data_IF_849426090395
#
_entry.id   IF_849426090395
#
_cell.length_a   1.000
_cell.length_b   1.000
_cell.length_c   1.000
_cell.angle_alpha   90.00
_cell.angle_beta   90.00
_cell.angle_gamma   90.00
#
_symmetry.space_group_name_H-M   'P 1'
#
loop_
_entity.id
_entity.type
_entity.pdbx_description
1 polymer ?
#
# COMPACT_ATOMS: atom_id res chain seq x y z
N UNK A 1 -2.97 -3.47 0.48
CA UNK A 1 -3.42 -2.13 -0.14
C UNK A 1 -4.34 -3.01 -2.02
N UNK A 2 -4.35 -2.01 -2.61
CA UNK A 2 -5.61 -3.04 -3.76
C UNK A 2 -4.51 -3.73 -4.52
N UNK A 3 -5.35 -4.98 -5.08
CA UNK A 3 -4.30 -5.63 -5.85
C UNK A 3 -4.11 -5.23 -7.50
N UNK A 4 -2.77 -5.28 -7.53
CA UNK A 4 -3.17 -4.35 -9.09
C UNK A 4 -4.32 -5.33 -10.10
N UNK A 5 -4.93 -4.35 -11.02
CA UNK A 5 -5.58 -5.20 -11.95
C UNK A 5 -4.42 -5.70 -13.05
N UNK A 6 -4.86 -7.09 -13.29
CA UNK A 6 -4.00 -7.60 -15.00
C UNK A 6 -4.12 -6.73 -15.41
N UNK A 7 -3.37 -6.80 -16.39
CA UNK A 7 -3.09 -5.78 -17.29
C UNK A 7 -4.27 -5.93 -18.45
N UNK A 8 -5.35 -4.99 -18.64
CA UNK A 8 -6.28 -4.88 -19.86
C UNK A 8 -5.56 -5.37 -21.04
N UNK A 9 -6.04 -6.28 -21.79
CA UNK A 9 -5.78 -5.89 -23.29
C UNK A 9 -6.06 -4.94 -24.12
N UNK A 10 -5.25 -4.80 -24.93
CA UNK A 10 -5.04 -3.85 -26.18
C UNK A 10 -6.22 -3.58 -26.19
N UNK A 11 -6.77 -4.07 -26.95
CA UNK A 11 -8.71 -4.78 -27.29
C UNK A 11 -9.55 -3.43 -26.48
N UNK A 12 -9.38 -3.74 -24.94
CA UNK A 12 -10.19 -3.71 -23.71
C UNK A 12 -9.49 -1.53 -23.27
N UNK A 13 -8.28 -0.99 -23.57
CA UNK A 13 -7.95 -0.24 -23.19
C UNK A 13 -8.49 1.30 -23.62
N UNK A 14 -9.42 2.18 -23.05
CA UNK A 14 -9.82 3.58 -23.50
C UNK A 14 -8.67 4.47 -24.40
N UNK A 15 -7.98 4.25 -25.61
CA UNK A 15 -7.06 5.27 -25.90
C UNK A 15 -8.14 6.28 -26.45
N UNK A 16 -7.44 7.60 -25.92
CA UNK A 16 -8.25 9.05 -26.27
C UNK A 16 -7.74 9.55 -27.67
N UNK A 17 -7.05 9.09 -28.23
CA UNK A 17 -6.69 9.25 -29.64
C UNK A 17 -8.04 8.49 -30.53
N UNK A 18 -8.91 7.95 -29.69
CA UNK A 18 -9.55 7.08 -30.62
C UNK A 18 -11.17 7.29 -29.76
N UNK A 19 -10.79 7.47 -28.55
CA UNK A 19 -12.52 7.01 -27.79
C UNK A 19 -12.71 8.89 -27.50
N UNK A 20 -12.45 9.83 -27.97
CA UNK A 20 -12.75 11.08 -27.78
C UNK A 20 -11.82 11.90 -26.21
N UNK A 21 -12.14 12.85 -26.28
CA UNK A 21 -11.31 13.82 -24.20
C UNK A 21 -12.77 13.61 -23.61
N UNK A 22 -13.28 12.84 -23.64
CA UNK A 22 -14.01 12.28 -22.42
C UNK A 22 -15.16 13.73 -22.38
N UNK A 23 -15.03 14.54 -23.29
CA UNK A 23 -16.27 16.04 -23.52
C UNK A 23 -17.01 15.61 -24.20
N UNK A 24 -17.34 14.61 -25.01
CA UNK A 24 -18.37 13.89 -25.88
C UNK A 24 -19.66 13.72 -25.24
N UNK A 25 -19.93 14.23 -23.58
CA UNK A 25 -21.14 14.19 -22.80
C UNK A 25 -21.34 15.74 -23.10
N UNK A 26 -22.33 16.55 -23.27
CA UNK A 26 -22.80 17.27 -22.70
C UNK A 26 -23.46 16.97 -20.86
N UNK A 27 -22.91 17.66 -19.86
CA UNK A 27 -23.61 17.84 -18.37
C UNK A 27 -25.17 17.76 -18.63
N UNK A 28 -26.31 17.11 -18.11
CA UNK A 28 -27.90 17.39 -18.45
C UNK A 28 -27.62 18.46 -17.51
N UNK A 29 -28.74 19.56 -17.72
CA UNK A 29 -28.90 21.12 -17.05
C UNK A 29 -30.07 20.97 -16.03
N UNK A 30 -30.71 19.57 -15.94
CA UNK A 30 -32.14 19.33 -15.38
C UNK A 30 -32.18 17.94 -15.15
N UNK A 31 -32.38 17.75 -13.46
CA UNK A 31 -32.73 16.49 -12.66
C UNK A 31 -33.87 15.38 -13.37
N UNK A 32 -33.97 14.45 -12.69
CA UNK A 32 -35.23 13.16 -12.46
C UNK A 32 -36.60 14.20 -12.94
N UNK A 33 -37.08 15.18 -11.56
CA UNK A 33 -38.08 15.88 -11.28
C UNK A 33 -37.85 17.50 -12.53
N UNK A 34 -37.48 17.41 -13.52
CA UNK A 34 -37.21 18.52 -14.68
C UNK A 34 -36.94 20.02 -13.68
N UNK A 35 -36.21 19.81 -12.79
CA UNK A 35 -35.85 21.04 -12.06
C UNK A 35 -34.31 21.06 -12.34
N UNK A 36 -33.50 22.59 -12.15
CA UNK A 36 -32.56 22.78 -12.87
C UNK A 36 -31.54 21.69 -11.91
N UNK A 37 -30.20 21.04 -12.24
CA UNK A 37 -29.18 20.46 -11.31
C UNK A 37 -28.48 21.74 -10.58
N UNK A 38 -28.89 21.48 -8.91
CA UNK A 38 -27.82 22.16 -8.47
C UNK A 38 -26.01 22.19 -7.57
N UNK A 39 -25.74 20.65 -7.98
CA UNK A 39 -24.61 20.13 -7.90
C UNK A 39 -23.42 20.48 -8.61
N UNK A 40 -22.51 20.71 -8.35
CA UNK A 40 -21.11 21.25 -8.60
C UNK A 40 -20.42 20.30 -9.39
N UNK A 41 -20.03 20.25 -10.70
CA UNK A 41 -18.62 19.51 -10.84
C UNK A 41 -17.64 19.05 -9.75
N UNK A 42 -17.53 17.96 -9.48
CA UNK A 42 -16.10 17.63 -8.99
C UNK A 42 -14.93 17.84 -9.64
N UNK A 43 -14.57 18.27 -8.90
CA UNK A 43 -13.10 19.55 -8.81
C UNK A 43 -12.39 19.99 -7.54
N UNK A 44 -11.11 19.97 -7.86
CA UNK A 44 -10.65 20.54 -6.86
C UNK A 44 -11.43 21.91 -6.27
N UNK A 45 -10.71 22.40 -4.68
CA UNK A 45 -11.05 23.88 -4.32
C UNK A 45 -10.81 24.62 -5.75
N UNK A 46 -9.79 24.83 -6.61
CA UNK A 46 -9.67 25.64 -7.70
C UNK A 46 -9.96 25.11 -8.57
N UNK A 47 -11.04 24.32 -8.77
CA UNK A 47 -11.54 23.62 -10.22
C UNK A 47 -11.06 23.06 -10.71
N UNK A 48 -10.07 22.51 -10.24
CA UNK A 48 -9.59 21.24 -11.34
C UNK A 48 -10.30 20.03 -10.99
N UNK A 49 -10.72 19.72 -12.11
CA UNK A 49 -11.16 18.39 -12.64
C UNK A 49 -10.28 17.44 -12.12
N UNK A 50 -10.55 16.49 -10.87
CA UNK A 50 -9.85 15.52 -9.97
C UNK A 50 -10.67 13.98 -10.74
N UNK A 51 -9.90 13.11 -10.27
CA UNK A 51 -10.84 11.99 -10.20
C UNK A 51 -11.24 11.82 -8.56
N UNK A 52 -12.83 11.04 -9.15
CA UNK A 52 -13.57 11.11 -7.99
C UNK A 52 -13.05 10.48 -6.57
N UNK A 53 -13.19 10.72 -5.24
CA UNK A 53 -12.53 10.58 -3.97
C UNK A 53 -13.23 9.40 -3.70
N UNK A 54 -12.14 8.69 -2.85
CA UNK A 54 -12.23 7.81 -2.70
C UNK A 54 -13.81 6.95 -1.85
N UNK A 55 -14.37 8.28 -1.12
CA UNK A 55 -15.79 8.30 -0.73
C UNK A 55 -16.50 8.12 -1.51
N UNK A 56 -16.42 8.70 -2.61
CA UNK A 56 -17.56 8.81 -3.94
C UNK A 56 -17.15 7.23 -5.04
N UNK A 57 -16.07 7.01 -4.63
CA UNK A 57 -15.60 5.63 -5.54
C UNK A 57 -16.65 4.01 -4.48
N UNK A 58 -16.60 4.23 -3.22
CA UNK A 58 -17.41 3.33 -2.67
C UNK A 58 -18.91 3.67 -3.32
N UNK A 59 -19.21 4.63 -3.28
CA UNK A 59 -20.62 5.10 -4.21
C UNK A 59 -21.33 4.07 -4.90
N UNK A 60 -20.47 4.30 -6.07
CA UNK A 60 -20.14 3.63 -7.51
C UNK A 60 -19.85 1.81 -7.52
N UNK A 61 -18.71 2.03 -6.65
CA UNK A 61 -18.52 0.25 -6.86
C UNK A 61 -19.30 -0.68 -5.87
N UNK A 62 -20.81 -0.18 -6.13
CA UNK A 62 -21.72 -0.95 -4.82
C UNK A 62 -22.39 -2.04 -5.81
N UNK A 63 -22.15 -3.10 -5.41
CA UNK A 63 -22.74 -4.13 -5.95
C UNK A 63 -24.12 -4.14 -6.91
N UNK A 64 -25.17 -3.67 -6.42
CA UNK A 64 -26.62 -3.34 -6.91
C UNK A 64 -26.45 -2.32 -7.92
N UNK A 65 -25.78 -1.14 -7.99
CA UNK A 65 -25.81 -0.25 -8.74
C UNK A 65 -24.80 -0.60 -10.30
N UNK A 66 -23.87 -1.57 -9.98
CA UNK A 66 -23.06 -2.32 -10.81
C UNK A 66 -23.54 -3.49 -11.66
N UNK A 67 -24.86 -3.92 -11.18
CA UNK A 67 -26.01 -5.36 -11.40
C UNK A 67 -26.52 -4.17 -12.57
N UNK A 68 -27.26 -3.25 -11.90
CA UNK A 68 -28.26 -1.98 -12.46
C UNK A 68 -28.00 -1.67 -13.63
N UNK A 69 -26.53 -0.78 -13.86
CA UNK A 69 -26.06 -0.27 -15.02
C UNK A 69 -26.05 -1.81 -16.19
N UNK A 70 -25.85 -2.78 -15.85
CA UNK A 70 -25.65 -3.86 -16.66
C UNK A 70 -27.20 -4.41 -17.11
N UNK A 71 -28.08 -4.24 -16.70
CA UNK A 71 -29.29 -4.47 -17.20
C UNK A 71 -29.75 -3.17 -17.36
N UNK A 72 -29.43 -2.01 -17.39
CA UNK A 72 -30.04 -0.78 -18.54
C UNK A 72 -28.96 -1.38 -19.62
N UNK A 73 -27.66 -1.13 -20.14
CA UNK A 73 -26.55 -1.48 -20.89
C UNK A 73 -27.61 -2.80 -21.96
N UNK A 74 -28.07 -3.69 -21.33
CA UNK A 74 -28.23 -4.89 -22.17
C UNK A 74 -29.95 -4.09 -22.21
N UNK A 75 -30.52 -3.68 -22.25
CA UNK A 75 -31.81 -3.15 -22.55
C UNK A 75 -31.76 -2.20 -23.27
N UNK A 76 -30.92 -1.13 -23.83
CA UNK A 76 -30.80 0.18 -24.25
C UNK A 76 -31.02 0.17 -25.63
N UNK A 77 -32.06 1.38 -25.94
CA UNK A 77 -32.08 1.67 -27.42
C UNK A 77 -31.34 2.71 -28.24
N UNK A 78 -30.52 1.76 -28.93
CA UNK A 78 -29.65 2.70 -29.66
C UNK A 78 -29.23 3.93 -30.01
N UNK A 79 -30.74 4.33 -30.48
CA UNK A 79 -31.25 5.59 -31.17
C UNK A 79 -31.84 6.51 -30.07
N UNK A 80 -31.67 5.56 -28.97
CA UNK A 80 -32.41 6.72 -27.79
C UNK A 80 -30.67 7.49 -27.25
N UNK A 81 -30.68 8.70 -27.31
CA UNK A 81 -29.59 9.43 -26.99
C UNK A 81 -30.37 10.64 -25.79
N UNK A 82 -31.29 10.65 -25.23
CA UNK A 82 -31.68 11.47 -23.95
C UNK A 82 -31.62 10.57 -22.61
N UNK A 83 -31.22 12.22 -21.92
CA UNK A 83 -31.06 11.57 -20.64
C UNK A 83 -31.77 10.95 -19.33
N UNK A 84 -31.78 9.69 -19.09
CA UNK A 84 -32.37 8.83 -17.99
C UNK A 84 -31.88 9.08 -16.66
N UNK A 85 -33.11 8.66 -15.80
CA UNK A 85 -32.39 9.06 -14.50
C UNK A 85 -33.01 7.69 -13.59
N UNK A 86 -32.33 7.51 -12.37
CA UNK A 86 -32.45 6.71 -11.79
C UNK A 86 -32.07 6.92 -10.22
N UNK A 87 -32.91 5.83 -9.50
CA UNK A 87 -32.40 6.40 -7.84
C UNK A 87 -32.02 4.63 -7.92
N UNK A 88 -30.93 4.57 -7.08
CA UNK A 88 -30.51 3.05 -6.64
C UNK A 88 -29.53 3.72 -5.47
N UNK A 89 -29.77 2.26 -4.53
CA UNK A 89 -28.99 2.27 -3.14
C UNK A 89 -28.79 3.98 -2.84
N UNK A 90 -30.27 4.88 -2.66
CA UNK A 90 -30.05 5.99 -2.24
C UNK A 90 -29.40 7.27 -3.13
N UNK A 91 -29.20 6.39 -4.62
CA UNK A 91 -27.92 7.80 -4.99
C UNK A 91 -28.67 8.12 -6.22
N UNK A 92 -28.49 9.10 -6.54
CA UNK A 92 -29.60 9.62 -8.26
C UNK A 92 -28.39 9.49 -8.81
N UNK A 93 -28.42 8.70 -10.25
CA UNK A 93 -27.68 8.35 -11.32
C UNK A 93 -28.51 8.86 -12.12
N UNK A 94 -27.44 9.79 -13.02
CA UNK A 94 -27.79 9.79 -14.32
C UNK A 94 -27.48 9.05 -15.83
N UNK A 95 -27.74 8.66 -16.49
CA UNK A 95 -27.23 8.08 -17.71
C UNK A 95 -27.77 8.20 -18.75
N UNK A 96 -26.88 8.34 -20.34
CA UNK A 96 -26.98 8.81 -21.25
C UNK A 96 -26.11 7.87 -22.44
N UNK A 97 -26.97 7.50 -23.34
CA UNK A 97 -26.30 7.17 -24.25
C UNK A 97 -25.83 8.42 -25.66
N UNK A 98 -24.24 8.13 -26.17
CA UNK A 98 -24.38 9.62 -26.82
C UNK A 98 -24.41 9.40 -28.23
N UNK A 99 -23.72 10.19 -29.18
CA UNK A 99 -23.68 9.61 -30.89
C UNK A 99 -22.76 8.91 -31.25
N UNK A 100 -21.74 8.66 -30.38
CA UNK A 100 -20.46 7.77 -30.38
C UNK A 100 -20.96 5.80 -30.01
N UNK A 101 -21.68 5.97 -29.59
CA UNK A 101 -22.58 4.41 -29.13
C UNK A 101 -21.71 4.58 -27.75
N UNK A 102 -21.46 5.76 -27.01
CA UNK A 102 -20.77 5.23 -25.69
C UNK A 102 -22.06 5.14 -24.00
N UNK A 103 -22.20 4.31 -23.41
CA UNK A 103 -22.69 4.31 -21.97
C UNK A 103 -21.82 5.71 -20.95
N UNK A 104 -22.60 6.93 -20.80
CA UNK A 104 -22.31 7.63 -19.50
C UNK A 104 -23.08 7.55 -18.55
N UNK A 105 -22.26 7.50 -17.54
CA UNK A 105 -22.99 7.57 -15.93
C UNK A 105 -22.43 8.66 -14.92
N UNK A 106 -23.28 9.03 -14.67
CA UNK A 106 -23.31 10.67 -13.62
C UNK A 106 -23.76 10.14 -12.56
N UNK A 107 -22.99 10.24 -11.36
CA UNK A 107 -23.10 10.10 -9.98
C UNK A 107 -23.45 11.47 -9.29
N UNK A 108 -24.16 11.50 -8.64
CA UNK A 108 -25.09 12.81 -7.87
C UNK A 108 -24.70 12.14 -6.14
N UNK A 109 -23.47 12.82 -5.46
CA UNK A 109 -23.33 12.34 -4.35
C UNK A 109 -22.87 13.93 -3.64
N UNK A 110 -23.90 14.27 -2.65
CA UNK A 110 -24.35 15.33 -1.79
C UNK A 110 -24.47 16.93 -2.77
N UNK A 111 -23.59 17.69 -2.45
CA UNK A 111 -23.36 18.71 -3.38
C UNK A 111 -22.92 18.78 -4.88
N UNK A 112 -21.77 17.74 -4.82
CA UNK A 112 -20.89 16.74 -5.94
C UNK A 112 -21.65 16.46 -7.18
N UNK A 113 -21.63 16.18 -8.40
CA UNK A 113 -21.57 15.06 -9.19
C UNK A 113 -20.32 15.23 -10.30
N UNK A 114 -20.28 13.98 -10.44
CA UNK A 114 -18.75 13.75 -11.74
C UNK A 114 -19.77 12.78 -12.39
N UNK A 115 -18.95 12.48 -13.86
CA UNK A 115 -19.35 11.57 -14.87
C UNK A 115 -18.63 10.40 -15.44
N UNK A 116 -18.38 9.33 -15.73
CA UNK A 116 -17.98 7.99 -16.06
C UNK A 116 -18.59 7.81 -17.08
N UNK A 117 -17.68 6.97 -17.77
CA UNK A 117 -17.79 5.91 -19.37
C UNK A 117 -17.92 4.39 -18.36
N UNK A 118 -18.95 3.75 -18.70
CA UNK A 118 -18.76 2.35 -18.49
C UNK A 118 -18.64 1.38 -19.63
N UNK A 119 -17.59 0.57 -19.72
CA UNK A 119 -17.26 -0.24 -20.96
C UNK A 119 -16.18 -0.69 -20.57
N UNK A 120 -16.52 -2.34 -21.09
CA UNK A 120 -15.42 -3.52 -21.05
C UNK A 120 -15.98 -3.89 -19.08
N UNK A 121 -17.24 -3.68 -18.44
CA UNK A 121 -17.31 -4.25 -16.94
C UNK A 121 -16.41 -3.15 -16.05
N UNK A 122 -16.29 -2.06 -16.33
CA UNK A 122 -15.13 -1.10 -15.78
C UNK A 122 -16.12 0.50 -15.71
N UNK A 123 -16.02 1.37 -14.96
CA UNK A 123 -16.03 2.71 -15.13
C UNK A 123 -14.85 3.58 -15.43
N UNK A 124 -14.76 4.48 -16.43
CA UNK A 124 -13.68 5.02 -17.06
C UNK A 124 -13.94 6.46 -16.57
N UNK A 125 -12.86 7.47 -16.06
CA UNK A 125 -13.12 8.67 -16.10
C UNK A 125 -11.98 9.39 -16.98
N UNK A 126 -12.11 10.23 -17.40
CA UNK A 126 -11.44 11.29 -18.00
C UNK A 126 -10.45 12.00 -17.70
N UNK A 127 -9.10 12.28 -17.64
CA UNK A 127 -8.14 13.02 -16.55
C UNK A 127 -7.77 14.05 -18.24
N UNK A 128 -8.53 15.63 -17.96
CA UNK A 128 -8.10 16.39 -19.20
C UNK A 128 -7.01 17.26 -19.18
N UNK A 129 -6.05 16.31 -17.64
CA UNK A 129 -5.10 17.60 -17.76
C UNK A 129 -3.56 16.24 -18.68
N UNK A 130 -4.10 15.15 -18.20
CA UNK A 130 -2.91 14.27 -18.98
C UNK A 130 -3.12 13.93 -20.04
N UNK A 131 -4.62 14.19 -20.69
CA UNK A 131 -5.46 13.67 -21.65
C UNK A 131 -5.50 11.66 -21.56
N UNK A 132 -6.02 11.38 -20.52
CA UNK A 132 -5.40 9.99 -20.17
C UNK A 132 -7.02 9.42 -19.68
N UNK A 133 -7.55 8.22 -20.10
CA UNK A 133 -8.79 7.53 -19.67
C UNK A 133 -7.89 6.70 -18.65
N UNK A 134 -8.88 6.98 -17.17
CA UNK A 134 -8.05 5.92 -16.29
C UNK A 134 -9.52 4.84 -16.00
N UNK A 135 -9.37 4.27 -15.04
CA UNK A 135 -10.63 3.19 -14.82
C UNK A 135 -10.66 2.88 -13.41
N UNK A 136 -11.17 2.53 -13.20
CA UNK A 136 -11.90 1.76 -11.50
C UNK A 136 -11.27 0.28 -11.34
N UNK A 137 -10.64 0.07 -10.09
CA UNK A 137 -10.33 -1.04 -10.28
C UNK A 137 -9.73 -1.42 -8.76
N UNK A 138 -10.56 -1.94 -7.84
CA UNK A 138 -10.38 -2.28 -6.51
C UNK A 138 -10.34 -0.84 -5.52
N UNK A 139 -11.41 0.16 -5.93
CA UNK A 139 -11.51 1.01 -4.67
C UNK A 139 -10.54 2.56 -5.04
N UNK A 140 -9.67 2.06 -6.46
CA UNK A 140 -8.88 3.25 -6.85
C UNK A 140 -9.18 3.63 -8.49
N UNK A 141 -8.60 4.84 -9.21
CA UNK A 141 -8.45 5.16 -10.27
C UNK A 141 -6.95 4.58 -10.72
N UNK A 142 -6.40 3.78 -11.90
CA UNK A 142 -5.81 3.13 -12.30
C UNK A 142 -5.70 3.65 -13.67
N UNK A 143 -4.52 3.86 -14.45
CA UNK A 143 -4.20 3.89 -15.46
C UNK A 143 -3.22 3.25 -16.43
N UNK A 144 -3.05 2.79 -17.65
CA UNK A 144 -2.68 1.79 -18.31
C UNK A 144 -2.01 2.53 -19.41
N UNK A 145 -0.79 2.47 -19.75
CA UNK A 145 -0.47 3.12 -21.11
C UNK A 145 -0.51 2.04 -22.51
N UNK A 146 -1.29 2.55 -22.81
CA UNK A 146 -2.31 1.92 -24.12
C UNK A 146 -0.76 1.58 -25.33
N UNK A 147 0.29 2.45 -25.09
CA UNK A 147 1.51 1.90 -26.03
C UNK A 147 2.47 0.80 -25.31
N UNK A 148 2.37 0.72 -23.69
CA UNK A 148 2.77 -0.37 -23.45
C UNK A 148 2.12 -1.16 -22.00
N UNK A 149 1.54 -1.69 -22.78
CA UNK A 149 0.50 -2.19 -21.95
C UNK A 149 0.78 -2.99 -20.62
N UNK A 150 2.08 -3.53 -20.41
CA UNK A 150 2.41 -4.16 -19.12
C UNK A 150 2.80 -2.83 -18.16
N UNK A 151 2.60 -1.61 -18.79
CA UNK A 151 3.26 -0.70 -17.53
C UNK A 151 1.32 -0.13 -17.02
N UNK A 152 1.39 0.09 -15.57
CA UNK A 152 0.20 0.50 -15.23
C UNK A 152 0.44 1.55 -14.13
N UNK A 153 -0.17 2.41 -13.69
CA UNK A 153 -0.31 3.19 -12.74
C UNK A 153 -1.63 3.87 -12.01
N UNK A 154 -1.44 3.90 -10.71
CA UNK A 154 -2.63 4.08 -9.69
C UNK A 154 -2.66 5.65 -9.53
N UNK A 155 -3.67 6.12 -9.15
CA UNK A 155 -3.57 7.53 -8.74
C UNK A 155 -3.77 7.61 -7.26
N UNK A 156 -2.46 8.09 -6.75
CA UNK A 156 -2.81 8.55 -5.11
C UNK A 156 -2.22 9.73 -4.73
N UNK A 157 -3.20 10.27 -4.55
CA UNK A 157 -3.24 12.40 -4.07
C UNK A 157 -3.48 13.22 -4.89
N UNK A 158 -4.22 12.61 -6.49
CA UNK A 158 -4.10 13.13 -7.34
C UNK A 158 -3.20 13.06 -8.38
N UNK A 159 -1.97 12.18 -7.98
CA UNK A 159 -0.63 11.77 -8.46
C UNK A 159 -0.91 10.84 -8.90
N UNK A 160 -0.19 10.29 -10.11
CA UNK A 160 -0.40 8.98 -11.22
C UNK A 160 1.44 8.69 -10.39
N UNK A 161 1.36 7.02 -10.14
CA UNK A 161 2.56 6.30 -9.67
C UNK A 161 2.30 5.20 -10.54
N UNK A 162 3.71 4.77 -10.94
CA UNK A 162 4.04 3.64 -11.73
C UNK A 162 3.74 2.35 -10.67
N UNK A 163 2.82 1.35 -11.29
CA UNK A 163 2.83 0.19 -10.37
C UNK A 163 3.88 -0.84 -10.55
N UNK A 164 5.09 -1.29 -9.77
CA UNK A 164 5.78 -2.28 -10.34
C UNK A 164 5.40 -3.64 -8.68
N UNK A 165 5.35 -4.27 -9.22
CA UNK A 165 4.91 -5.89 -8.45
C UNK A 165 6.38 -6.48 -7.75
N UNK A 166 7.11 -5.61 -7.01
CA UNK A 166 8.39 -7.08 -6.39
C UNK A 166 8.07 -8.06 -5.05
N UNK A 167 8.23 -9.22 -5.43
CA UNK A 167 8.31 -10.39 -4.35
C UNK A 167 7.59 -10.01 -3.05
N UNK A 168 6.07 -9.27 -3.06
CA UNK A 168 5.74 -9.07 -1.70
C UNK A 168 5.28 -7.78 -1.61
N UNK A 169 6.15 -7.14 -2.00
CA UNK A 169 5.94 -5.37 -2.06
C UNK A 169 5.42 -4.86 -3.25
N UNK A 170 4.66 -3.74 -3.22
CA UNK A 170 4.39 -2.93 -4.37
C UNK A 170 5.23 -1.44 -4.14
N UNK A 171 6.07 -1.32 -4.95
CA UNK A 171 6.69 -0.25 -5.42
C UNK A 171 5.48 0.90 -6.20
N UNK A 172 5.53 2.03 -5.84
CA UNK A 172 4.96 3.47 -6.45
C UNK A 172 5.88 3.73 -6.67
N UNK A 173 6.43 4.60 -7.91
CA UNK A 173 7.09 5.24 -8.73
C UNK A 173 6.27 6.89 -9.46
N UNK A 174 6.48 7.99 -9.01
CA UNK A 174 5.85 8.81 -9.22
C UNK A 174 6.20 8.79 -11.58
N UNK A 175 4.94 9.44 -11.93
CA UNK A 175 5.10 9.35 -13.43
C UNK A 175 5.49 10.19 -13.79
N UNK A 176 6.58 10.14 -14.48
CA UNK A 176 7.70 11.55 -14.97
C UNK A 176 7.08 12.41 -16.33
N UNK A 177 5.72 11.75 -16.40
CA UNK A 177 5.44 12.45 -18.12
C UNK A 177 4.32 13.41 -17.24
N UNK A 178 4.97 14.88 -18.05
CA UNK A 178 4.25 16.17 -17.55
C UNK A 178 3.14 16.05 -18.09
N UNK A 179 2.15 16.81 -16.71
CA UNK A 179 0.59 17.27 -17.72
C UNK A 179 0.62 18.37 -18.98
N UNK A 180 0.00 17.46 -19.89
CA UNK A 180 -0.12 18.26 -21.37
C UNK A 180 -0.98 19.85 -21.18
N UNK A 181 -1.70 19.86 -20.10
CA UNK A 181 -2.13 21.21 -19.95
C UNK A 181 -1.73 21.10 -18.63
N UNK A 182 -1.10 22.91 -18.34
CA UNK A 182 -0.53 23.27 -16.84
C UNK A 182 -2.19 22.92 -16.05
N UNK A 183 -2.32 22.11 -14.72
CA UNK A 183 -3.47 22.37 -14.11
C UNK A 183 -3.40 24.09 -13.60
N UNK A 184 -4.41 24.59 -13.09
CA UNK A 184 -4.45 25.19 -11.93
C UNK A 184 -3.59 24.95 -11.21
N UNK A 185 -2.77 25.96 -10.46
CA UNK A 185 -1.92 24.92 -8.86
C UNK A 185 -3.03 25.15 -7.87
N UNK A 186 -2.64 24.13 -7.28
CA UNK A 186 -3.41 23.75 -5.79
C UNK A 186 -2.48 24.24 -4.99
N UNK A 187 -3.72 24.91 -4.07
CA UNK A 187 -2.61 25.43 -2.85
C UNK A 187 -1.76 23.91 -1.65
N UNK A 188 -2.38 23.16 -2.25
CA UNK A 188 -1.89 21.76 -1.67
C UNK A 188 -1.30 20.73 -2.81
N UNK A 189 -1.18 21.51 -4.08
CA UNK A 189 -0.45 20.43 -4.89
C UNK A 189 0.66 20.13 -4.64
N UNK A 190 1.09 18.79 -4.12
CA UNK A 190 2.77 18.78 -3.73
C UNK A 190 3.37 19.06 -5.03
N UNK A 191 4.70 19.42 -4.70
CA UNK A 191 5.59 19.59 -5.25
C UNK A 191 5.89 18.67 -6.25
N UNK A 192 6.03 19.14 -7.77
CA UNK A 192 6.50 18.05 -8.68
C UNK A 192 7.50 16.37 -8.27
N UNK A 193 7.38 15.46 -8.20
CA UNK A 193 7.15 14.50 -7.61
C UNK A 193 8.98 14.63 -7.97
N UNK A 194 9.62 14.48 -6.52
CA UNK A 194 10.87 14.02 -6.30
C UNK A 194 11.08 12.63 -7.46
N UNK A 195 11.98 12.67 -8.42
CA UNK A 195 12.13 11.69 -9.21
C UNK A 195 13.05 10.54 -8.11
N UNK A 196 13.71 10.93 -7.42
CA UNK A 196 14.28 9.70 -6.09
C UNK A 196 12.98 9.39 -5.02
N UNK A 197 11.67 9.67 -4.89
CA UNK A 197 10.65 9.34 -4.46
C UNK A 197 10.35 7.67 -4.90
N UNK A 198 10.47 7.02 -3.89
CA UNK A 198 10.48 5.70 -4.04
C UNK A 198 9.15 5.20 -2.59
N UNK A 199 7.91 4.94 -3.34
CA UNK A 199 6.92 4.22 -1.76
C UNK A 199 6.85 3.01 -2.23
N UNK A 200 6.74 1.86 -1.20
CA UNK A 200 7.22 0.74 -0.98
C UNK A 200 5.94 0.46 0.34
N UNK A 201 4.57 -0.56 -0.42
CA UNK A 201 3.15 -1.17 0.67
C UNK A 201 3.73 -2.41 1.21
N UNK A 202 2.96 -2.23 1.96
CA UNK A 202 2.55 -3.37 2.33
C UNK A 202 1.44 -4.40 1.68
N UNK A 203 1.76 -5.66 1.79
CA UNK A 203 0.62 -6.51 0.99
C UNK A 203 -0.79 -6.30 1.66
N UNK A 204 -1.03 -6.33 3.08
CA UNK A 204 -2.19 -5.57 3.72
C UNK A 204 -2.38 -4.50 3.92
N UNK A 205 -1.46 -3.69 3.01
CA UNK A 205 -2.07 -1.93 3.12
C UNK A 205 -2.15 -1.40 4.58
N UNK A 206 -0.99 -2.04 5.26
CA UNK A 206 -1.39 -1.53 6.50
C UNK A 206 -0.24 -0.27 6.89
N UNK A 207 0.51 -0.64 6.25
CA UNK A 207 2.20 0.04 5.93
C UNK A 207 2.39 0.61 4.90
N UNK A 208 3.32 1.81 4.79
CA UNK A 208 4.34 1.91 3.61
C UNK A 208 5.64 2.26 4.71
N UNK A 209 6.71 2.27 3.27
CA UNK A 209 7.73 2.85 3.35
C UNK A 209 8.79 3.57 2.25
N UNK A 210 8.49 4.93 2.61
CA UNK A 210 8.96 5.21 1.74
C UNK A 210 10.13 6.52 1.78
N UNK A 211 10.87 5.96 0.82
CA UNK A 211 12.37 6.88 0.26
C UNK A 211 12.14 7.88 -0.58
N UNK A 212 13.40 8.99 0.23
CA UNK A 212 12.99 9.93 -0.38
C UNK A 212 14.50 11.46 -0.15
N UNK A 213 14.58 12.00 -1.23
CA UNK A 213 15.64 12.82 -1.28
C UNK A 213 16.88 12.35 -1.81
N UNK A 214 17.87 13.22 -2.28
CA UNK A 214 19.20 12.85 -2.14
C UNK A 214 20.02 11.61 -1.44
N UNK A 215 19.81 11.96 0.00
CA UNK A 215 20.12 10.89 1.32
C UNK A 215 19.48 9.67 1.46
N UNK A 216 18.76 9.60 0.23
CA UNK A 216 17.77 8.40 -0.07
C UNK A 216 17.21 7.73 2.01
N UNK A 217 16.46 8.84 2.46
CA UNK A 217 16.01 8.77 4.27
C UNK A 217 14.89 7.75 3.86
N UNK A 218 14.90 6.93 4.65
CA UNK A 218 13.72 5.67 4.59
C UNK A 218 12.84 5.77 5.88
N UNK A 219 11.55 5.99 5.68
CA UNK A 219 10.66 6.50 6.63
C UNK A 219 9.65 5.18 6.63
N UNK A 220 8.86 4.40 7.86
CA UNK A 220 7.86 3.59 7.39
C UNK A 220 6.63 4.79 8.34
N UNK A 221 5.29 3.94 7.69
CA UNK A 221 4.05 4.85 8.07
C UNK A 221 2.90 3.89 8.42
N UNK A 222 2.72 3.84 9.20
CA UNK A 222 1.32 3.65 9.69
C UNK A 222 -0.17 3.96 8.81
N UNK A 223 -0.41 3.44 7.93
CA UNK A 223 -1.86 3.51 7.23
C UNK A 223 -3.19 3.20 7.90
N UNK A 224 -2.97 2.67 9.07
CA UNK A 224 -4.30 2.53 9.84
C UNK A 224 -4.48 2.99 10.55
N UNK A 225 -3.49 4.37 11.03
CA UNK A 225 -3.48 5.42 11.74
C UNK A 225 -4.71 6.54 10.97
N UNK A 226 -5.98 6.59 11.69
CA UNK A 226 -7.10 7.42 10.99
C UNK A 226 -6.57 9.20 11.44
N UNK A 227 -5.71 9.90 12.69
CA UNK A 227 -5.31 11.02 12.75
C UNK A 227 -4.06 11.13 12.04
N UNK A 228 -4.17 12.03 11.46
CA UNK A 228 -3.23 13.06 10.35
C UNK A 228 -2.47 14.17 11.18
N UNK A 229 -3.35 14.37 12.20
CA UNK A 229 -2.06 15.08 13.15
C UNK A 229 -1.78 14.35 14.80
N UNK A 230 -1.74 12.95 14.67
CA UNK A 230 -1.23 12.11 15.89
C UNK A 230 0.31 11.72 15.74
N UNK A 231 0.50 11.03 17.24
CA UNK A 231 1.83 11.32 16.98
C UNK A 231 2.31 10.44 16.57
N UNK A 232 1.25 9.44 15.79
CA UNK A 232 1.61 8.33 14.65
C UNK A 232 1.54 8.63 12.76
N UNK A 233 1.28 10.27 13.16
CA UNK A 233 1.28 10.32 11.64
C UNK A 233 2.38 10.72 10.89
N UNK A 234 3.23 11.33 11.54
CA UNK A 234 4.78 11.32 10.90
C UNK A 234 5.46 10.04 10.75
N UNK A 235 6.17 9.94 9.70
CA UNK A 235 6.62 8.71 9.19
C UNK A 235 7.60 9.06 9.88
N UNK A 236 7.74 7.28 10.65
CA UNK A 236 9.09 6.89 11.65
C UNK A 236 10.02 6.55 10.67
N UNK A 237 11.45 7.24 11.09
CA UNK A 237 12.72 7.30 10.19
C UNK A 237 13.55 5.66 10.58
N UNK A 238 14.26 5.04 9.15
CA UNK A 238 14.24 4.00 9.40
C UNK A 238 15.95 3.74 9.85
N UNK A 239 16.48 4.68 8.19
CA UNK A 239 17.91 4.89 7.87
C UNK A 239 17.72 6.01 6.97
N UNK A 240 19.17 6.41 6.81
CA UNK A 240 20.02 6.92 5.64
C UNK A 240 20.54 6.58 4.64
N UNK A 241 20.82 6.78 3.27
CA UNK A 241 21.33 5.87 2.07
C UNK A 241 20.90 4.80 2.12
N UNK A 242 19.77 4.50 2.06
CA UNK A 242 18.80 3.25 1.82
C UNK A 242 18.33 3.12 -0.14
N UNK A 243 19.02 2.19 -0.10
CA UNK A 243 19.00 1.93 -2.11
C UNK A 243 17.52 1.74 -1.99
N UNK A 244 16.76 0.44 -1.45
CA UNK A 244 15.65 -0.39 -1.59
C UNK A 244 14.93 -1.32 -0.05
N UNK A 245 14.12 -1.15 -0.34
CA UNK A 245 13.52 -1.35 0.78
C UNK A 245 12.24 -2.93 0.62
N UNK A 246 11.96 -3.70 1.80
CA UNK A 246 11.26 -4.93 1.46
C UNK A 246 10.57 -5.27 2.82
N UNK A 247 9.00 -5.32 2.96
CA UNK A 247 8.33 -6.25 3.83
C UNK A 247 8.50 -7.81 3.26
N UNK A 248 9.33 -8.29 4.40
CA UNK A 248 8.80 -9.75 4.71
C UNK A 248 7.53 -10.31 5.53
N UNK A 249 6.94 -11.00 4.56
CA UNK A 249 6.12 -11.94 5.78
C UNK A 249 6.31 -13.39 6.18
N UNK A 250 5.90 -13.75 6.98
CA UNK A 250 5.22 -15.22 7.68
C UNK A 250 3.79 -15.54 7.32
N UNK A 251 3.60 -16.82 6.85
CA UNK A 251 2.39 -17.36 6.74
C UNK A 251 1.66 -17.76 8.12
N UNK A 252 0.56 -17.17 8.41
CA UNK A 252 -0.25 -17.36 9.82
C UNK A 252 -1.75 -18.32 9.03
N UNK A 253 -1.61 -19.57 10.01
CA UNK A 253 -2.45 -20.23 9.71
C UNK A 253 -3.33 -20.24 10.55
N UNK A 254 -4.55 -20.02 10.41
CA UNK A 254 -6.13 -19.32 10.97
C UNK A 254 -6.63 -21.13 11.63
N UNK A 255 -7.15 -20.74 12.78
CA UNK A 255 -8.50 -22.12 13.18
C UNK A 255 -9.29 -22.27 11.68
N UNK A 256 -9.77 -22.17 10.92
CA UNK A 256 -10.38 -22.40 10.07
C UNK A 256 -9.90 -22.70 8.98
N UNK A 257 -8.39 -23.03 8.69
CA UNK A 257 -7.67 -23.50 7.58
C UNK A 257 -6.97 -22.19 6.84
N UNK A 258 -7.65 -21.18 6.78
CA UNK A 258 -7.31 -20.39 6.12
C UNK A 258 -5.78 -19.51 6.53
N UNK A 259 -5.36 -19.12 5.35
CA UNK A 259 -3.44 -18.91 5.63
C UNK A 259 -3.71 -16.68 5.21
N UNK A 260 -3.10 -16.22 6.27
CA UNK A 260 -3.12 -15.23 6.06
C UNK A 260 -1.87 -14.51 6.17
N UNK A 261 -1.11 -13.78 5.26
CA UNK A 261 0.02 -12.78 5.37
C UNK A 261 0.02 -12.03 6.68
N UNK A 262 1.67 -12.47 7.21
CA UNK A 262 1.65 -11.31 8.59
C UNK A 262 3.18 -11.22 8.40
N UNK A 263 3.55 -9.32 8.45
CA UNK A 263 4.90 -8.41 7.98
C UNK A 263 5.41 -8.82 9.07
N UNK A 264 6.55 -10.03 8.68
CA UNK A 264 7.28 -10.44 9.85
C UNK A 264 8.70 -9.30 9.97
N UNK A 265 9.31 -8.82 9.35
CA UNK A 265 10.03 -7.60 9.36
C UNK A 265 10.59 -7.08 8.35
N UNK A 266 11.06 -5.69 8.09
CA UNK A 266 11.38 -5.03 7.21
C UNK A 266 12.83 -5.27 6.79
N UNK A 267 13.02 -5.15 5.56
CA UNK A 267 14.43 -5.18 5.07
C UNK A 267 15.09 -4.52 4.23
N UNK A 268 15.98 -3.70 5.15
CA UNK A 268 16.52 -2.43 4.23
C UNK A 268 18.01 -2.45 3.58
N UNK A 269 18.17 -2.40 1.83
CA UNK A 269 19.53 -2.40 1.24
C UNK A 269 19.79 -1.26 1.14
N UNK A 270 21.05 -1.24 1.55
CA UNK A 270 22.24 0.40 1.02
C UNK A 270 23.05 -0.20 -0.02
N UNK A 271 23.46 1.35 -0.62
CA UNK A 271 24.01 1.69 -1.40
C UNK A 271 25.27 1.04 -1.08
N UNK A 272 25.99 1.17 0.25
CA UNK A 272 26.86 0.53 0.56
C UNK A 272 26.61 -0.99 0.79
N UNK A 273 27.15 -2.23 0.01
CA UNK A 273 27.07 -3.77 0.05
C UNK A 273 27.84 -4.03 1.72
N UNK A 274 27.85 -3.75 2.23
CA UNK A 274 28.73 -3.98 3.85
C UNK A 274 27.54 -3.40 4.28
N UNK A 275 26.64 -2.88 4.13
CA UNK A 275 25.61 -2.53 5.28
C UNK A 275 24.28 -3.06 4.56
N UNK A 276 23.48 -3.86 5.61
CA UNK A 276 22.49 -4.02 5.87
C UNK A 276 21.60 -3.69 7.13
N UNK A 277 19.88 -3.57 7.15
CA UNK A 277 19.63 -3.70 8.42
C UNK A 277 17.83 -4.11 8.37
N UNK A 278 17.64 -4.60 9.66
CA UNK A 278 16.40 -5.08 9.47
C UNK A 278 15.32 -4.11 10.65
N UNK A 279 13.91 -3.85 10.14
CA UNK A 279 13.67 -2.91 11.08
C UNK A 279 12.00 -4.21 11.86
N UNK A 280 11.75 -4.44 12.59
CA UNK A 280 10.59 -5.04 13.55
C UNK A 280 9.31 -4.09 12.53
N UNK A 281 8.23 -5.09 12.18
CA UNK A 281 6.86 -4.48 11.54
C UNK A 281 6.65 -3.26 11.94
N UNK A 282 6.62 -3.08 13.38
CA UNK A 282 6.07 -1.70 14.05
C UNK A 282 7.34 -0.68 14.16
N UNK A 283 8.43 -0.97 13.48
CA UNK A 283 9.65 0.35 13.63
C UNK A 283 10.14 0.48 14.76
N UNK A 284 9.84 -0.38 16.29
CA UNK A 284 10.08 0.03 17.09
C UNK A 284 11.67 -0.11 17.74
N UNK A 285 12.31 -0.94 16.97
CA UNK A 285 13.66 -1.68 16.83
C UNK A 285 13.83 -1.84 15.69
N UNK A 286 15.56 -1.55 14.92
CA UNK A 286 16.16 -2.18 13.92
C UNK A 286 17.52 -2.58 14.73
N UNK A 287 17.94 -3.53 13.59
CA UNK A 287 19.16 -4.17 13.93
C UNK A 287 19.75 -3.63 12.47
N UNK A 288 21.41 -3.33 12.83
CA UNK A 288 22.52 -2.86 11.73
C UNK A 288 23.29 -3.44 11.24
N UNK A 289 23.55 -4.25 10.43
CA UNK A 289 24.80 -5.02 10.21
C UNK A 289 25.72 -4.10 9.34
N UNK A 290 27.03 -3.87 10.10
CA UNK A 290 27.96 -2.69 9.21
C UNK A 290 29.21 -3.37 9.28
N UNK A 291 30.03 -2.64 7.99
CA UNK A 291 31.35 -3.31 7.61
C UNK A 291 31.74 -4.52 7.01
N UNK A 292 33.04 -4.73 6.77
CA UNK A 292 33.08 -6.18 6.39
C UNK A 292 33.23 -7.26 7.33
N UNK A 293 33.54 -7.34 8.21
CA UNK A 293 32.92 -7.97 9.80
C UNK A 293 31.75 -8.43 10.00
N UNK A 294 30.55 -7.82 9.41
CA UNK A 294 29.52 -7.59 9.44
C UNK A 294 28.94 -8.02 10.86
N UNK A 295 29.45 -6.62 11.47
CA UNK A 295 28.85 -6.42 13.10
C UNK A 295 27.61 -5.70 12.81
N UNK A 296 26.57 -6.92 13.94
CA UNK A 296 25.29 -6.14 13.89
C UNK A 296 25.13 -5.47 15.60
N UNK A 297 24.42 -4.58 15.35
CA UNK A 297 24.17 -3.77 16.70
C UNK A 297 22.53 -3.57 15.86
N UNK A 298 22.17 -3.72 17.77
CA UNK A 298 20.12 -3.11 17.95
C UNK A 298 19.91 -1.68 18.31
N UNK A 299 19.35 -1.03 17.82
CA UNK A 299 19.33 0.07 18.03
C UNK A 299 17.64 0.23 18.05
N UNK A 300 17.28 1.19 19.32
CA UNK A 300 15.94 1.61 19.90
C UNK A 300 15.17 2.95 19.43
N UNK A 301 14.50 2.17 18.10
CA UNK A 301 13.94 3.77 17.36
C UNK A 301 12.85 4.19 18.22
N UNK A 302 12.55 4.51 19.41
CA UNK A 302 11.65 4.81 20.29
C UNK A 302 12.91 5.99 21.15
N UNK A 303 14.28 5.97 21.39
CA UNK A 303 14.71 6.30 22.15
C UNK A 303 16.07 6.61 21.06
N UNK A 304 16.28 7.68 20.46
CA UNK A 304 17.53 7.84 19.66
C UNK A 304 18.67 8.13 20.55
N UNK A 305 18.88 8.49 21.07
CA UNK A 305 19.70 8.56 22.85
C UNK A 305 20.45 7.43 23.36
N UNK A 306 19.37 6.19 23.08
CA UNK A 306 19.81 5.11 23.97
C UNK A 306 21.29 4.43 23.01
N UNK A 307 22.20 3.87 23.68
CA UNK A 307 23.18 3.76 22.84
C UNK A 307 22.84 2.10 22.17
N UNK A 308 23.37 1.82 20.66
CA UNK A 308 23.23 0.62 20.10
C UNK A 308 23.78 -0.72 21.36
N UNK A 309 23.06 -1.71 20.90
CA UNK A 309 23.25 -2.50 21.80
C UNK A 309 23.98 -3.53 20.77
N UNK A 310 25.19 -3.78 20.59
CA UNK A 310 26.23 -4.66 20.29
C UNK A 310 25.69 -6.55 20.30
N UNK A 311 25.30 -6.83 19.25
CA UNK A 311 24.71 -8.44 19.13
C UNK A 311 25.84 -9.07 18.75
N UNK A 312 26.66 -9.57 18.09
CA UNK A 312 27.20 -10.08 17.49
C UNK A 312 28.58 -9.55 15.91
N UNK A 313 29.56 -10.13 15.94
CA UNK A 313 30.21 -10.03 14.81
C UNK A 313 30.14 -11.72 13.62
N UNK A 314 30.45 -11.41 12.30
CA UNK A 314 30.25 -12.11 11.32
C UNK A 314 28.81 -12.70 11.02
N UNK A 315 28.02 -11.66 11.25
CA UNK A 315 26.72 -11.79 11.06
C UNK A 315 26.18 -12.55 9.82
N UNK A 316 25.42 -14.18 9.14
CA UNK A 316 25.53 -14.36 8.00
C UNK A 316 23.66 -13.79 7.92
N UNK A 317 22.64 -14.11 8.90
CA UNK A 317 21.78 -13.46 8.79
C UNK A 317 20.64 -13.23 10.43
N UNK A 318 20.25 -12.66 9.95
CA UNK A 318 19.12 -11.86 11.18
C UNK A 318 17.66 -12.27 10.91
N UNK A 319 16.75 -12.75 12.24
CA UNK A 319 15.35 -13.01 11.71
C UNK A 319 14.88 -11.96 13.32
N UNK A 320 13.67 -11.37 12.81
CA UNK A 320 13.25 -10.73 13.94
C UNK A 320 11.63 -11.50 14.47
N UNK A 321 11.82 -11.75 15.38
CA UNK A 321 10.14 -12.69 15.86
C UNK A 321 9.40 -11.66 16.50
N UNK A 322 7.98 -11.63 15.83
CA UNK A 322 7.53 -10.36 16.78
C UNK A 322 6.13 -11.57 17.40
N UNK A 323 5.35 -10.93 18.77
CA UNK A 323 4.30 -11.79 19.35
C UNK A 323 3.33 -10.77 18.95
N UNK A 324 1.80 -11.41 19.09
CA UNK A 324 0.69 -10.73 19.36
C UNK A 324 0.47 -10.80 20.81
N UNK A 325 -0.11 -9.97 21.53
CA UNK A 325 -1.07 -9.85 22.64
C UNK A 325 -2.14 -9.17 22.16
N UNK A 326 -3.50 -9.50 23.19
CA UNK A 326 -4.59 -8.96 22.85
C UNK A 326 -4.78 -8.21 24.51
N UNK A 327 -5.03 -6.69 24.22
CA UNK A 327 -5.34 -6.14 25.47
C UNK A 327 -6.63 -6.33 26.14
N UNK A 328 -7.01 -5.54 27.51
CA UNK A 328 -8.77 -6.12 27.57
C UNK A 328 -9.94 -5.60 26.78
N UNK A 329 -9.47 -4.81 25.70
CA UNK A 329 -10.64 -4.20 24.83
C UNK A 329 -10.12 -5.27 23.44
N UNK A 330 -9.67 -6.28 23.57
CA UNK A 330 -9.21 -7.28 22.03
C UNK A 330 -8.47 -6.19 20.83
N UNK A 331 -7.86 -5.35 21.61
CA UNK A 331 -6.77 -4.39 20.57
C UNK A 331 -5.25 -5.27 20.52
N UNK A 332 -5.20 -6.01 19.47
CA UNK A 332 -4.11 -6.82 19.22
C UNK A 332 -2.62 -5.80 19.34
N UNK A 333 -1.76 -6.03 20.19
CA UNK A 333 -0.51 -5.68 20.02
C UNK A 333 0.22 -6.37 19.87
N UNK A 334 1.52 -6.18 18.67
CA UNK A 334 2.32 -6.98 18.08
C UNK A 334 3.59 -6.45 18.82
N UNK A 335 4.62 -6.90 19.30
CA UNK A 335 5.78 -6.53 19.97
C UNK A 335 6.84 -7.16 19.74
N UNK A 336 8.15 -6.78 19.24
CA UNK A 336 9.28 -7.58 18.87
C UNK A 336 9.65 -8.50 20.46
N UNK A 337 9.92 -10.00 20.46
CA UNK A 337 10.01 -10.80 21.53
C UNK A 337 11.49 -11.20 21.22
N UNK A 338 12.09 -11.78 20.15
CA UNK A 338 12.86 -12.56 20.16
C UNK A 338 13.97 -11.90 18.55
N UNK A 339 15.00 -11.76 19.07
CA UNK A 339 15.98 -11.39 17.38
C UNK A 339 16.80 -13.21 17.46
N UNK A 340 16.68 -13.45 16.08
CA UNK A 340 17.58 -14.71 16.16
C UNK A 340 18.69 -13.93 15.31
N UNK A 341 20.11 -14.59 15.44
CA UNK A 341 21.65 -13.90 14.65
C UNK A 341 22.13 -14.85 14.58
N UNK A 342 22.31 -15.35 13.10
CA UNK A 342 22.93 -16.69 12.28
C UNK A 342 24.22 -15.84 12.12
N UNK A 343 25.56 -16.20 13.03
CA UNK A 343 26.80 -15.58 12.75
C UNK A 343 27.98 -16.46 12.84
N UNK A 344 29.08 -16.21 11.87
CA UNK A 344 30.06 -17.31 11.84
C UNK A 344 31.14 -17.05 12.74
N UNK A 345 31.53 -18.04 14.16
CA UNK A 345 32.91 -18.49 14.87
C UNK A 345 34.09 -17.96 13.87
N UNK A 346 34.93 -18.04 14.92
CA UNK A 346 36.47 -18.03 14.42
C UNK A 346 36.98 -18.74 13.82
N UNK A 347 35.74 -20.48 13.35
CA UNK A 347 36.16 -21.52 12.55
C UNK A 347 35.30 -21.50 11.74
N UNK A 348 34.64 -20.43 11.33
CA UNK A 348 33.85 -19.94 9.78
C UNK A 348 32.54 -20.49 10.25
N UNK A 349 32.22 -21.63 11.50
CA UNK A 349 30.83 -22.33 11.55
C UNK A 349 29.89 -21.44 11.84
N UNK A 350 28.57 -21.46 11.13
CA UNK A 350 27.36 -20.65 11.76
C UNK A 350 27.03 -21.20 13.28
N UNK A 351 26.90 -20.01 14.11
CA UNK A 351 26.42 -20.33 15.44
C UNK A 351 24.87 -19.70 15.61
N UNK A 352 23.93 -20.22 15.95
CA UNK A 352 22.39 -19.39 16.67
C UNK A 352 23.12 -18.48 17.89
N UNK A 353 22.42 -17.42 18.00
CA UNK A 353 22.43 -17.07 19.00
C UNK A 353 20.83 -16.09 19.19
N UNK A 354 20.49 -15.84 20.37
CA UNK A 354 19.08 -15.79 20.86
C UNK A 354 19.12 -14.45 21.68
N UNK A 355 18.54 -13.39 21.41
CA UNK A 355 18.15 -12.24 22.16
C UNK A 355 16.72 -11.81 22.05
N UNK A 356 16.77 -11.07 23.58
CA UNK A 356 14.92 -10.60 23.77
C UNK A 356 15.45 -9.04 22.88
N UNK A 357 14.52 -8.60 23.31
CA UNK A 357 14.00 -7.38 22.86
C UNK A 357 14.81 -6.34 22.76
N UNK A 358 15.36 -6.36 24.00
CA UNK A 358 16.42 -5.17 24.46
C UNK A 358 17.74 -6.12 24.06
N UNK A 359 18.10 -6.83 23.36
CA UNK A 359 19.22 -7.24 22.89
C UNK A 359 20.40 -8.04 23.89
N UNK A 360 19.16 -8.68 24.80
CA UNK A 360 20.06 -9.04 26.16
C UNK A 360 19.86 -10.71 25.96
N UNK A 361 21.05 -11.83 26.09
CA UNK A 361 21.05 -12.88 25.61
C UNK A 361 20.02 -13.85 26.37
N UNK A 362 19.21 -14.74 25.70
CA UNK A 362 18.43 -15.27 26.43
C UNK A 362 18.89 -16.71 27.60
N UNK A 363 20.44 -16.73 27.14
CA UNK A 363 20.91 -17.65 28.42
C UNK A 363 22.28 -16.76 28.55
N UNK A 364 22.09 -16.10 29.85
CA UNK A 364 23.32 -15.67 30.54
C UNK A 364 24.77 -17.19 31.23
N UNK A 365 24.07 -18.28 30.71
CA UNK A 365 24.92 -19.53 30.98
C UNK A 365 25.39 -19.92 29.46
N UNK A 366 26.33 -19.00 29.05
CA UNK A 366 27.21 -19.45 27.87
C UNK A 366 26.61 -19.84 26.82
N UNK A 367 27.07 -19.51 25.63
CA UNK A 367 26.48 -19.89 23.91
C UNK A 367 26.29 -21.20 23.96
N UNK A 368 25.59 -21.63 24.05
CA UNK A 368 25.06 -23.13 23.49
C UNK A 368 25.45 -23.27 21.81
N UNK A 369 26.89 -23.66 21.46
CA UNK A 369 27.04 -23.94 20.07
C UNK A 369 26.75 -25.43 19.82
N UNK A 370 25.70 -25.29 19.66
CA UNK A 370 25.08 -26.22 18.23
C UNK A 370 25.53 -26.66 16.95
N UNK A 371 26.30 -27.61 16.74
CA UNK A 371 26.41 -27.88 15.66
C UNK A 371 25.19 -28.26 14.29
N UNK A 372 24.93 -27.70 13.79
CA UNK A 372 23.76 -28.09 12.82
C UNK A 372 24.16 -29.33 12.02
N UNK A 373 23.80 -30.25 12.61
CA UNK A 373 23.68 -31.92 12.23
C UNK A 373 22.23 -32.50 11.72
N UNK A 374 22.07 -32.31 10.42
CA UNK A 374 20.69 -33.82 10.06
C UNK A 374 19.71 -33.98 10.77
N UNK A 375 18.98 -33.63 11.89
CA UNK A 375 18.21 -33.84 12.43
C UNK A 375 16.91 -32.80 11.83
N UNK A 376 15.39 -33.31 12.49
CA UNK A 376 14.62 -32.11 11.94
C UNK A 376 14.88 -30.41 12.43
N UNK A 377 14.32 -29.67 11.87
CA UNK A 377 14.62 -28.07 12.23
C UNK A 377 14.65 -27.72 13.71
N UNK A 378 15.92 -27.83 14.18
CA UNK A 378 16.01 -27.48 15.42
C UNK A 378 15.70 -26.41 16.42
N UNK A 379 15.41 -25.40 14.82
CA UNK A 379 14.06 -23.90 15.45
C UNK A 379 12.99 -24.25 15.40
N UNK A 380 12.03 -25.09 15.26
CA UNK A 380 10.71 -24.98 15.59
C UNK A 380 10.56 -25.59 16.93
N UNK A 381 11.82 -26.71 17.27
CA UNK A 381 11.94 -27.40 19.14
C UNK A 381 11.78 -26.55 19.68
N UNK A 382 13.30 -25.11 19.17
CA UNK A 382 13.25 -24.39 20.31
C UNK A 382 12.45 -23.33 20.69
N UNK A 383 11.86 -22.63 19.10
CA UNK A 383 10.78 -21.85 19.43
C UNK A 383 9.50 -22.16 20.09
N UNK A 384 9.13 -23.53 20.45
CA UNK A 384 8.33 -24.10 20.81
C UNK A 384 8.43 -24.17 22.91
N UNK A 385 9.56 -24.23 22.72
CA UNK A 385 10.59 -24.38 24.20
C UNK A 385 10.31 -23.11 24.70
N UNK A 386 11.01 -22.08 23.81
CA UNK A 386 10.74 -20.47 24.20
C UNK A 386 9.68 -19.51 24.38
N UNK A 387 8.67 -20.09 23.83
CA UNK A 387 6.84 -19.67 23.96
C UNK A 387 6.40 -20.28 25.24
N UNK A 388 7.02 -21.25 25.37
CA UNK A 388 6.41 -22.18 26.71
C UNK A 388 6.70 -21.90 28.06
N UNK A 389 8.26 -21.55 28.13
CA UNK A 389 8.84 -20.96 29.15
C UNK A 389 8.78 -19.53 29.75
N UNK A 390 8.15 -19.00 28.75
CA UNK A 390 7.57 -17.75 29.10
C UNK A 390 6.13 -17.36 29.69
N UNK A 391 5.01 -18.66 28.95
CA UNK A 391 4.02 -18.54 29.49
C UNK A 391 3.23 -19.29 30.84
N UNK A 392 4.68 -20.28 31.64
CA UNK A 392 4.35 -20.52 32.79
C UNK A 392 5.34 -19.67 33.86
N UNK A 393 5.85 -18.43 33.11
CA UNK A 393 6.61 -17.10 34.49
C UNK A 393 5.48 -16.22 34.15
N UNK A 394 3.98 -16.09 33.94
CA UNK A 394 3.15 -15.17 33.67
C UNK A 394 2.09 -15.58 34.77
N UNK A 395 2.46 -14.81 36.11
CA UNK A 395 1.58 -15.05 37.30
C UNK A 395 0.16 -14.91 37.09
N UNK A 396 -0.46 -15.52 36.56
CA UNK A 396 -2.11 -15.35 36.48
C UNK A 396 -2.76 -16.18 37.76
N UNK A 397 -3.16 -14.91 38.59
CA UNK A 397 -3.92 -15.22 39.43
C UNK A 397 -4.89 -15.18 38.39
N UNK A 398 -6.13 -16.25 38.87
CA UNK A 398 -7.50 -16.80 38.23
C UNK A 398 -8.67 -15.01 38.76
#
# INVERSE_FOLDING_TARGET
MPIPPKPIDRGGILDPRRNGDGHAHTSPTRGWDGRPITQRPWTSPRGRHIPPSHNHITIINNTTIINNISVVQRGWRTSDHSYSWYYWNGQRIGHRYDTFGFHWWGFYVGNDYFWTRYSNGRHWWYDPYYNRWVYLHDGRWWWQDPMAPTVVYVIIDNRYYRYQDNAGTIIVRPDPTQPVVTPPADPSAPTAPDTDEETMYSSDGTRSIQIMGTAKEAYLYDLTNTDPNGAGAGGQWLASGVKSAKFVYDDKHETDGTTTQVIRQIELEFDDATMAAVADPEGERKIVITGTERSASLYNLKDENAPATHLADGVSEIKMVSGETADENGQINRALRLVIVTAKDASGVDSLMLFNRDGAPFDAAAPQTQKTGSAPSPLESMLRSAAFNELESGKLGW
#
